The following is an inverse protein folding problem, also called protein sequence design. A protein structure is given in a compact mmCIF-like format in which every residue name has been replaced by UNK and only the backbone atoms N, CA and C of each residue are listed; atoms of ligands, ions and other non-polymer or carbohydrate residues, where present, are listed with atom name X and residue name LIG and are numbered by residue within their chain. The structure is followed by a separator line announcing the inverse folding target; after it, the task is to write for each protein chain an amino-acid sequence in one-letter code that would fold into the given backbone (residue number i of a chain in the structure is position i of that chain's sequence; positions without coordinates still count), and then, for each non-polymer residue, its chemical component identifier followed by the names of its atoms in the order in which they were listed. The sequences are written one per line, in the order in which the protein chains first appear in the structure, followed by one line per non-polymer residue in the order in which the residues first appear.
data_IF_104712069463
#
_entry.id   IF_104712069463
#
_cell.length_a   1.000
_cell.length_b   1.000
_cell.length_c   1.000
_cell.angle_alpha   90.00
_cell.angle_beta   90.00
_cell.angle_gamma   90.00
#
_symmetry.space_group_name_H-M   'P 1'
#
loop_
_entity.id
_entity.type
_entity.pdbx_description
1 polymer ?
#
# COMPACT_ATOMS: atom_id res chain seq x y z
N UNK A 1 1.89 7.32 -5.55
CA UNK A 1 0.85 8.44 -6.16
C UNK A 1 1.36 9.42 -6.52
N UNK A 2 1.42 9.83 -7.88
CA UNK A 2 1.50 11.53 -8.40
C UNK A 2 0.49 12.26 -8.51
N UNK A 3 0.19 13.39 -7.32
CA UNK A 3 -0.98 14.31 -8.06
C UNK A 3 -0.23 15.88 -8.33
N UNK A 4 -1.06 16.52 -8.87
CA UNK A 4 -1.11 17.60 -9.94
C UNK A 4 -0.15 18.63 -8.56
N UNK A 5 -0.92 18.70 -7.54
CA UNK A 5 -1.22 20.04 -6.54
C UNK A 5 -0.04 19.72 -5.34
N UNK A 6 0.55 18.17 -5.50
CA UNK A 6 1.55 18.27 -4.44
C UNK A 6 1.07 17.26 -2.78
N UNK A 7 -0.14 17.65 -2.85
CA UNK A 7 -0.91 16.99 -1.40
C UNK A 7 -1.99 16.09 -2.49
N UNK A 8 -2.11 15.23 -1.54
CA UNK A 8 -3.24 14.14 -1.70
C UNK A 8 -4.41 14.52 -0.12
N UNK A 9 -5.00 15.15 -0.24
CA UNK A 9 -6.28 15.55 0.33
C UNK A 9 -7.65 14.65 0.15
N UNK A 10 -8.89 15.06 1.13
CA UNK A 10 -10.16 14.01 0.98
C UNK A 10 -11.11 14.87 -0.54
N UNK A 11 -10.44 15.85 -1.05
CA UNK A 11 -11.25 16.29 -2.32
C UNK A 11 -10.58 15.54 -3.33
N UNK A 12 -9.50 15.49 -3.32
CA UNK A 12 -8.89 14.89 -4.45
C UNK A 12 -8.79 12.98 -4.15
N UNK A 13 -9.78 12.51 -2.90
CA UNK A 13 -10.29 11.15 -3.03
C UNK A 13 -11.21 10.86 -3.49
N UNK A 14 -11.95 11.44 -3.31
CA UNK A 14 -13.76 11.57 -3.53
C UNK A 14 -14.68 12.51 -4.26
N UNK A 15 -14.52 13.69 -4.64
CA UNK A 15 -14.90 14.97 -5.06
C UNK A 15 -13.98 15.24 -6.50
N UNK A 16 -13.01 15.43 -7.04
CA UNK A 16 -11.70 15.38 -7.90
C UNK A 16 -11.66 14.39 -9.00
N UNK A 17 -12.35 13.98 -9.80
CA UNK A 17 -11.88 13.11 -10.97
C UNK A 17 -10.38 13.37 -11.88
N UNK A 18 -10.36 14.45 -11.29
CA UNK A 18 -8.33 15.07 -11.98
C UNK A 18 -7.29 14.54 -11.02
N UNK A 19 -6.86 13.45 -10.97
CA UNK A 19 -5.74 12.86 -11.43
C UNK A 19 -4.50 12.73 -10.18
N UNK A 20 -5.08 11.64 -9.00
CA UNK A 20 -4.21 11.33 -8.72
C UNK A 20 -3.72 9.80 -9.45
N UNK A 21 -2.93 10.46 -10.10
CA UNK A 21 -2.26 9.00 -11.31
C UNK A 21 -1.94 7.82 -10.72
N UNK A 22 -2.28 6.69 -11.07
CA UNK A 22 -1.38 5.51 -10.25
C UNK A 22 -0.90 4.53 -11.37
N UNK A 23 0.72 4.74 -10.98
CA UNK A 23 1.27 4.01 -11.66
C UNK A 23 1.77 3.24 -11.01
N UNK A 24 1.55 1.73 -11.36
CA UNK A 24 2.09 0.56 -10.74
C UNK A 24 2.89 -0.10 -11.91
N UNK A 25 3.72 -0.62 -12.27
CA UNK A 25 4.83 -0.30 -10.75
C UNK A 25 5.06 1.34 -10.78
N UNK A 26 5.58 1.76 -9.97
CA UNK A 26 5.87 3.29 -9.94
C UNK A 26 7.20 3.51 -11.02
N UNK A 27 7.47 4.57 -11.42
CA UNK A 27 8.39 4.79 -12.14
C UNK A 27 9.27 5.89 -11.65
N UNK A 28 10.04 4.51 -10.63
CA UNK A 28 11.70 4.82 -9.62
C UNK A 28 12.56 3.93 -9.92
N UNK A 29 14.05 4.32 -9.63
CA UNK A 29 15.34 3.92 -9.77
C UNK A 29 14.48 2.38 -8.89
N UNK A 30 15.45 1.40 -8.95
CA UNK A 30 15.35 0.04 -8.38
C UNK A 30 15.47 0.43 -7.13
N UNK A 31 16.67 0.77 -6.70
CA UNK A 31 17.49 0.77 -5.76
C UNK A 31 16.18 1.92 -4.63
N UNK A 32 15.39 2.89 -5.02
CA UNK A 32 14.65 3.41 -4.46
C UNK A 32 13.41 2.72 -3.62
N UNK A 33 13.08 1.63 -4.95
CA UNK A 33 11.78 0.95 -4.63
C UNK A 33 12.08 -0.49 -3.72
N UNK A 34 13.48 -0.57 -3.92
CA UNK A 34 13.51 -1.69 -2.65
C UNK A 34 13.54 -0.95 -1.47
N UNK A 35 14.26 0.26 -1.05
CA UNK A 35 14.10 1.53 0.02
C UNK A 35 12.99 1.03 0.65
N UNK A 36 12.24 1.61 -0.59
CA UNK A 36 10.22 1.70 0.37
C UNK A 36 9.80 0.41 0.06
N UNK A 37 10.18 -0.95 0.38
CA UNK A 37 9.65 -1.76 0.18
C UNK A 37 10.38 -2.20 1.53
N UNK A 38 11.53 -1.93 1.93
CA UNK A 38 11.90 -2.21 3.42
C UNK A 38 11.30 -1.27 4.45
N UNK A 39 11.13 -0.32 4.01
CA UNK A 39 10.18 1.05 4.90
C UNK A 39 8.77 0.13 4.98
N UNK A 40 8.43 -0.14 4.06
CA UNK A 40 6.84 -0.84 4.54
C UNK A 40 7.30 -1.72 5.24
N UNK A 41 8.37 -3.04 4.87
CA UNK A 41 7.95 -4.21 5.92
C UNK A 41 8.47 -3.69 7.19
N UNK A 42 9.52 -2.49 7.61
CA UNK A 42 10.09 -2.69 8.71
C UNK A 42 8.49 -1.93 9.70
N UNK A 43 7.55 -0.93 8.95
CA UNK A 43 6.63 -0.37 9.80
C UNK A 43 5.39 -1.47 10.15
N UNK A 44 5.54 -2.19 9.25
CA UNK A 44 4.07 -3.12 9.38
C UNK A 44 4.57 -4.20 10.73
N UNK A 45 5.89 -4.82 10.38
CA UNK A 45 6.35 -5.18 11.87
C UNK A 45 6.36 -4.46 13.39
N UNK A 46 6.85 -2.96 13.16
CA UNK A 46 6.69 -2.54 14.42
C UNK A 46 5.56 -2.29 14.99
N UNK A 47 4.54 -2.40 14.57
CA UNK A 47 2.80 -2.36 14.99
C UNK A 47 2.58 -3.67 15.03
N UNK A 48 3.08 -4.15 14.78
CA UNK A 48 2.59 -5.62 14.84
C UNK A 48 1.75 -6.07 14.05
N UNK A 49 1.17 -5.64 13.06
CA UNK A 49 0.51 -5.90 11.87
C UNK A 49 0.64 -7.35 11.68
N UNK A 50 -0.72 -7.93 10.87
CA UNK A 50 -1.15 -9.20 11.06
C UNK A 50 -2.03 -9.30 9.79
N UNK A 51 -1.73 -10.17 8.28
CA UNK A 51 -2.59 -10.29 7.32
C UNK A 51 -2.34 -9.15 6.60
N UNK A 52 -2.94 -7.76 6.81
CA UNK A 52 -2.90 -6.86 5.39
C UNK A 52 -2.42 -5.35 6.20
N UNK A 53 -1.17 -4.66 5.48
CA UNK A 53 -1.72 -3.03 5.74
C UNK A 53 -1.42 -2.40 4.45
N UNK A 54 -1.87 -1.34 4.01
CA UNK A 54 -1.16 -0.49 2.90
C UNK A 54 -0.03 0.34 3.50
N UNK A 55 0.47 1.03 3.67
CA UNK A 55 2.05 1.28 3.78
C UNK A 55 2.07 2.77 2.96
N UNK A 56 1.97 3.72 3.45
CA UNK A 56 1.81 5.17 2.46
C UNK A 56 3.27 5.70 2.91
N UNK A 57 4.16 6.09 2.04
CA UNK A 57 4.96 6.55 1.82
C UNK A 57 5.38 8.43 1.15
N UNK A 58 6.37 9.02 1.78
CA UNK A 58 6.98 10.48 0.78
C UNK A 58 8.24 9.77 0.15
N UNK A 59 8.49 10.16 -1.02
CA UNK A 59 10.03 10.08 -1.62
C UNK A 59 10.01 11.40 -2.07
N UNK A 60 10.90 12.20 -1.35
CA UNK A 60 11.72 13.73 -1.28
C UNK A 60 12.47 13.44 -2.78
N UNK A 61 12.62 14.73 -3.41
CA UNK A 61 13.89 15.07 -4.43
C UNK A 61 15.02 14.09 -4.34
N UNK A 62 15.81 14.10 -3.15
CA UNK A 62 16.69 13.90 -2.74
C UNK A 62 16.78 12.40 -2.59
N UNK A 63 16.06 11.40 -2.65
CA UNK A 63 15.86 10.11 -2.62
C UNK A 63 15.42 9.55 -0.93
N UNK A 64 15.11 10.45 -0.09
CA UNK A 64 14.53 10.07 1.15
C UNK A 64 13.45 9.39 1.41
N UNK A 65 13.11 8.60 1.76
CA UNK A 65 11.65 7.87 1.89
C UNK A 65 11.15 8.18 3.37
N UNK A 66 10.31 8.74 3.81
CA UNK A 66 9.50 9.39 4.91
C UNK A 66 8.43 8.53 4.55
N UNK A 67 7.63 7.84 5.77
CA UNK A 67 6.57 7.01 6.31
C UNK A 67 5.31 7.77 6.73
N UNK A 68 4.58 8.39 6.18
CA UNK A 68 3.14 8.73 5.85
C UNK A 68 2.43 8.20 7.40
N UNK A 69 1.84 6.95 6.84
CA UNK A 69 1.01 6.32 7.37
C UNK A 69 1.06 4.79 7.00
N UNK A 70 0.29 4.05 7.82
CA UNK A 70 -0.10 3.01 8.41
C UNK A 70 -1.76 2.51 7.80
N UNK A 71 -2.22 1.77 7.02
CA UNK A 71 -3.32 1.32 6.55
C UNK A 71 -3.90 0.02 6.99
N UNK A 72 -4.44 -0.11 8.05
CA UNK A 72 -4.51 -1.62 8.78
C UNK A 72 -5.81 -2.40 7.78
N UNK A 73 -6.48 -1.32 7.61
CA UNK A 73 -7.79 -1.84 6.72
C UNK A 73 -7.79 -1.11 5.70
N UNK A 74 -7.23 -1.54 4.32
CA UNK A 74 -7.09 -0.29 3.46
C UNK A 74 -8.69 -0.23 2.81
N UNK A 75 -9.08 0.76 1.49
CA UNK A 75 -9.95 0.04 0.73
C UNK A 75 -9.80 -1.35 -0.23
N UNK A 76 -10.98 -1.82 -0.62
CA UNK A 76 -10.83 -3.08 -1.11
C UNK A 76 -11.54 -3.69 -1.65
N UNK A 77 -11.90 -2.26 -2.80
CA UNK A 77 -12.92 -3.21 -4.22
C UNK A 77 -11.56 -3.17 -5.32
N UNK A 78 -12.35 -4.41 -6.00
CA UNK A 78 -11.26 -3.82 -7.78
C UNK A 78 -10.27 -3.05 -8.02
N UNK A 79 -10.66 -1.75 -7.90
CA UNK A 79 -10.08 -0.46 -8.12
C UNK A 79 -9.15 -0.01 -7.44
N UNK A 80 -9.46 -0.70 -5.93
CA UNK A 80 -8.53 0.67 -4.62
C UNK A 80 -7.34 -0.16 -5.33
N UNK A 81 -6.32 0.72 -4.37
CA UNK A 81 -4.98 0.72 -4.31
C UNK A 81 -4.34 -0.55 -4.27
N UNK A 82 -4.99 -0.78 -2.66
CA UNK A 82 -4.29 -2.55 -2.39
C UNK A 82 -4.41 -3.42 -3.63
N UNK A 83 -5.92 -4.13 -3.78
CA UNK A 83 -5.63 -5.09 -4.72
C UNK A 83 -4.88 -4.64 -6.21
N UNK A 84 -5.17 -3.60 -6.47
CA UNK A 84 -4.28 -3.01 -7.86
C UNK A 84 -2.92 -3.27 -8.14
N UNK A 85 -2.20 -3.17 -6.74
CA UNK A 85 -0.48 -3.35 -6.25
C UNK A 85 -0.41 -4.79 -6.48
N UNK A 86 -1.23 -5.75 -6.08
CA UNK A 86 -1.23 -6.78 -6.16
C UNK A 86 -1.50 -8.14 -7.40
N UNK A 87 -2.13 -7.02 -8.03
CA UNK A 87 -2.67 -7.51 -9.83
C UNK A 87 -1.08 -7.39 -10.00
N UNK A 88 -1.06 -6.45 -10.40
CA UNK A 88 0.36 -5.68 -11.09
C UNK A 88 1.22 -6.70 -10.75
N UNK A 89 1.20 -7.41 -9.63
CA UNK A 89 2.47 -8.03 -9.46
C UNK A 89 1.73 -10.09 -9.26
N UNK A 90 0.79 -9.60 -10.51
CA UNK A 90 0.35 -11.40 -11.08
C UNK A 90 -0.65 -11.74 -10.10
N UNK A 91 -1.01 -11.19 -8.99
CA UNK A 91 -1.93 -11.85 -7.76
C UNK A 91 -3.19 -11.16 -8.37
N UNK A 92 -4.60 -11.94 -8.98
CA UNK A 92 -5.73 -12.12 -9.17
C UNK A 92 -6.44 -11.18 -7.47
N UNK A 93 -7.69 -10.79 -7.72
CA UNK A 93 -8.11 -10.36 -6.47
C UNK A 93 -8.81 -11.43 -6.18
N UNK A 94 -9.13 -12.57 -6.44
CA UNK A 94 -10.18 -13.45 -5.99
C UNK A 94 -8.72 -14.59 -5.06
N UNK A 95 -7.31 -14.49 -5.77
CA UNK A 95 -5.97 -15.38 -5.19
C UNK A 95 -6.10 -14.58 -3.40
N UNK A 96 -5.93 -13.22 -3.78
CA UNK A 96 -5.58 -12.24 -2.74
C UNK A 96 -6.64 -12.22 -1.67
N UNK A 97 -8.06 -12.57 -1.83
CA UNK A 97 -8.96 -12.84 -1.01
C UNK A 97 -8.64 -13.79 -0.22
N UNK A 98 -8.48 -15.28 -0.95
CA UNK A 98 -8.31 -16.68 -0.20
C UNK A 98 -6.69 -16.49 0.46
N UNK A 99 -6.08 -15.75 0.10
CA UNK A 99 -4.96 -16.03 0.85
C UNK A 99 -4.73 -15.34 2.26
N UNK A 100 -6.00 -13.76 2.09
CA UNK A 100 -5.96 -13.28 3.24
C UNK A 100 -6.80 -14.41 4.56
N UNK A 101 -7.65 -14.75 4.09
CA UNK A 101 -8.63 -16.02 4.88
C UNK A 101 -7.45 -17.19 5.25
N UNK A 102 -6.97 -17.43 4.18
CA UNK A 102 -5.97 -18.49 5.22
C UNK A 102 -4.89 -18.12 6.05
N UNK A 103 -4.39 -16.74 5.92
CA UNK A 103 -3.89 -16.08 6.86
C UNK A 103 -4.66 -15.94 8.25
N UNK A 104 -5.72 -15.53 8.29
CA UNK A 104 -6.56 -15.50 9.34
C UNK A 104 -6.84 -16.83 9.56
N UNK A 105 -7.32 -17.91 9.69
CA UNK A 105 -7.17 -19.15 9.61
C UNK A 105 -5.99 -19.61 10.70
N UNK A 106 -5.05 -19.22 10.00
CA UNK A 106 -3.71 -19.99 10.66
C UNK A 106 -2.99 -19.16 12.00
N UNK A 107 -3.69 -17.96 12.19
CA UNK A 107 -3.46 -17.08 13.50
C UNK A 107 -4.06 -17.57 14.85
N UNK A 108 -3.55 -18.17 15.53
CA UNK A 108 -4.09 -18.70 16.50
C UNK A 108 -4.86 -17.81 17.54
N UNK A 109 -6.00 -18.18 17.84
CA UNK A 109 -6.84 -17.41 19.40
C UNK A 109 -6.02 -17.49 20.47
N UNK A 110 -5.87 -15.97 21.03
CA UNK A 110 -5.03 -16.49 22.34
C UNK A 110 -4.53 -14.87 21.87
N UNK A 111 -3.70 -14.31 23.05
CA UNK A 111 -2.80 -13.36 23.16
C UNK A 111 -1.57 -13.54 22.64
N UNK A 112 -0.66 -12.84 22.47
CA UNK A 112 0.78 -12.91 21.54
C UNK A 112 1.92 -12.89 23.10
#
# INVERSE_FOLDING_TARGET
MVTKDGFYDFEAKYISGDEAKLDVPADIEKELAEKTKEMAKAAFRSIGCEGLARVDVFITADGKVWLNEINTMPGFTEISMYPALWQAEGISYSELVARLLELALQRPLGLR
#
